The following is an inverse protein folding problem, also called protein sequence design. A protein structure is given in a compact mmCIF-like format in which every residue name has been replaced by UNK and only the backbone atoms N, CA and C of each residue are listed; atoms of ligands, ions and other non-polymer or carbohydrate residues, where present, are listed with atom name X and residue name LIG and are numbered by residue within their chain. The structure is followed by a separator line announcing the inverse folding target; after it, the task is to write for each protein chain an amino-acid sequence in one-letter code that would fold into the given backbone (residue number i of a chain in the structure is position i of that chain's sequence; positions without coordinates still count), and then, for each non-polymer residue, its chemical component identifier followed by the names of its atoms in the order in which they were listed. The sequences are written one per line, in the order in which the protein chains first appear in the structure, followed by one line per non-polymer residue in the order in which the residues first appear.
data_IF_351891689500
#
_entry.id   IF_351891689500
#
_cell.length_a   1.000
_cell.length_b   1.000
_cell.length_c   1.000
_cell.angle_alpha   90.00
_cell.angle_beta   90.00
_cell.angle_gamma   90.00
#
_symmetry.space_group_name_H-M   'P 1'
#
loop_
_entity.id
_entity.type
_entity.pdbx_description
1 polymer ?
#
# COMPACT_ATOMS: atom_id res chain seq x y z
N UNK A 1 -8.91 -7.66 -70.41
CA UNK A 1 -7.80 -7.87 -70.54
C UNK A 1 -6.78 -8.12 -69.16
N UNK A 2 -6.57 -8.69 -68.90
CA UNK A 2 -5.10 -9.62 -68.46
C UNK A 2 -3.88 -9.46 -68.75
N UNK A 3 -2.73 -9.54 -67.93
CA UNK A 3 -2.18 -10.38 -66.96
C UNK A 3 -1.07 -9.95 -65.78
N UNK A 4 -0.49 -10.50 -65.01
CA UNK A 4 -0.72 -12.12 -64.39
C UNK A 4 0.65 -11.99 -63.39
N UNK A 5 0.43 -13.37 -62.82
CA UNK A 5 0.92 -13.93 -61.60
C UNK A 5 2.64 -14.61 -61.59
N UNK A 6 2.98 -15.00 -61.37
CA UNK A 6 3.11 -15.71 -59.28
C UNK A 6 3.44 -15.87 -58.61
N UNK A 7 3.09 -16.46 -57.46
CA UNK A 7 3.57 -17.32 -55.68
C UNK A 7 4.81 -17.86 -56.03
N UNK A 8 5.41 -18.54 -54.70
CA UNK A 8 5.05 -19.94 -54.38
C UNK A 8 4.33 -19.81 -52.96
N UNK A 9 3.90 -21.22 -52.49
CA UNK A 9 3.71 -22.07 -51.49
C UNK A 9 4.84 -23.04 -51.23
N UNK A 10 5.20 -23.39 -49.78
CA UNK A 10 5.62 -24.61 -49.61
C UNK A 10 4.75 -24.87 -48.19
N UNK A 11 4.56 -26.18 -48.22
CA UNK A 11 3.67 -27.23 -47.66
C UNK A 11 4.35 -27.88 -46.20
N UNK A 12 3.69 -28.23 -44.94
CA UNK A 12 3.97 -29.49 -45.01
C UNK A 12 3.07 -30.21 -44.03
N UNK A 13 2.31 -31.32 -44.41
CA UNK A 13 1.98 -32.44 -44.07
C UNK A 13 1.72 -32.69 -42.50
N UNK A 14 0.71 -33.65 -42.61
CA UNK A 14 -0.19 -34.28 -41.06
C UNK A 14 0.86 -35.73 -41.21
N UNK A 15 1.04 -35.91 -40.18
CA UNK A 15 0.85 -37.44 -39.99
C UNK A 15 0.17 -37.77 -39.03
N UNK A 16 -0.70 -39.13 -39.32
CA UNK A 16 -1.62 -39.85 -38.61
C UNK A 16 -0.48 -41.35 -37.68
N UNK A 17 -1.55 -41.88 -37.04
CA UNK A 17 -1.27 -42.93 -35.75
C UNK A 17 -0.81 -44.16 -36.21
N UNK A 18 0.27 -44.59 -35.38
CA UNK A 18 0.76 -45.80 -35.65
C UNK A 18 0.39 -46.55 -34.23
N UNK A 19 -0.58 -47.51 -33.57
CA UNK A 19 -0.49 -48.67 -32.69
C UNK A 19 0.49 -49.67 -32.96
N UNK A 20 0.89 -50.45 -31.44
CA UNK A 20 1.19 -51.59 -31.41
C UNK A 20 1.10 -51.82 -30.06
N UNK A 21 0.58 -52.84 -29.76
CA UNK A 21 0.45 -53.80 -28.58
C UNK A 21 1.40 -54.56 -28.34
N UNK A 22 1.46 -55.32 -27.23
CA UNK A 22 2.05 -56.76 -26.67
C UNK A 22 2.29 -56.50 -25.36
N UNK A 23 1.35 -56.62 -24.26
CA UNK A 23 1.18 -57.83 -23.60
C UNK A 23 2.13 -58.42 -22.93
N UNK A 24 2.22 -58.85 -21.72
CA UNK A 24 2.53 -60.00 -20.69
C UNK A 24 1.88 -59.68 -18.93
N UNK A 25 0.95 -61.08 -19.02
CA UNK A 25 0.72 -60.74 -17.91
C UNK A 25 1.33 -61.76 -16.96
N UNK A 26 0.83 -61.83 -15.45
CA UNK A 26 0.61 -62.99 -14.64
C UNK A 26 0.64 -62.22 -12.93
N UNK A 27 -0.06 -62.54 -12.21
CA UNK A 27 -1.03 -63.32 -11.43
C UNK A 27 -1.22 -62.89 -10.22
N UNK A 28 -2.43 -63.55 -9.59
CA UNK A 28 -2.59 -62.80 -8.33
C UNK A 28 -2.33 -64.49 -7.74
N UNK A 29 -2.50 -64.46 -6.34
CA UNK A 29 -3.26 -65.23 -5.62
C UNK A 29 -4.60 -64.79 -4.79
N UNK A 30 -5.18 -65.32 -4.23
CA UNK A 30 -6.76 -64.68 -2.93
C UNK A 30 -6.47 -65.38 -1.70
N UNK A 31 -6.96 -64.98 -0.61
CA UNK A 31 -7.81 -65.62 0.76
C UNK A 31 -7.24 -65.73 1.61
N UNK A 32 -8.02 -65.01 2.92
CA UNK A 32 -8.73 -64.74 3.62
C UNK A 32 -8.08 -65.93 4.72
N UNK A 33 -7.88 -65.48 6.23
CA UNK A 33 -8.87 -65.68 7.39
C UNK A 33 -8.82 -64.81 8.49
N UNK A 34 -10.07 -63.84 9.52
CA UNK A 34 -9.75 -63.60 10.77
C UNK A 34 -9.14 -64.17 11.91
N UNK A 35 -9.28 -63.81 13.15
CA UNK A 35 -10.48 -62.47 13.70
C UNK A 35 -9.78 -61.26 14.22
N UNK A 36 -10.58 -60.59 14.81
CA UNK A 36 -10.08 -59.45 15.88
C UNK A 36 -10.77 -59.90 16.92
N UNK A 37 -10.51 -58.74 18.35
CA UNK A 37 -10.42 -57.16 18.17
C UNK A 37 -9.97 -57.04 19.56
N UNK A 38 -9.57 -55.49 20.18
CA UNK A 38 -9.85 -54.81 21.56
C UNK A 38 -9.37 -53.01 20.70
N UNK A 39 -10.48 -52.68 22.02
CA UNK A 39 -11.03 -51.23 21.50
C UNK A 39 -9.72 -50.49 21.40
N UNK A 40 -10.00 -49.21 20.60
CA UNK A 40 -8.96 -48.18 20.52
C UNK A 40 -10.31 -47.01 21.41
N UNK A 41 -10.01 -46.34 22.93
CA UNK A 41 -10.93 -45.83 23.77
C UNK A 41 -11.19 -44.08 23.08
N UNK A 42 -12.06 -43.50 22.78
CA UNK A 42 -12.63 -42.12 22.32
C UNK A 42 -11.77 -41.23 23.52
N UNK A 43 -10.93 -40.75 22.86
CA UNK A 43 -10.64 -39.42 23.67
C UNK A 43 -10.78 -38.19 22.61
N UNK A 44 -11.63 -37.28 23.48
CA UNK A 44 -12.65 -36.21 22.85
C UNK A 44 -11.79 -35.10 22.28
N UNK A 45 -11.73 -34.96 21.17
CA UNK A 45 -10.83 -33.12 20.78
C UNK A 45 -11.58 -32.44 21.57
N UNK A 46 -11.20 -31.75 22.49
CA UNK A 46 -11.73 -30.66 22.54
C UNK A 46 -11.61 -29.56 21.65
N UNK A 47 -12.95 -28.84 20.97
CA UNK A 47 -13.00 -28.08 20.00
C UNK A 47 -12.63 -27.31 20.79
N UNK A 48 -11.52 -26.10 20.37
CA UNK A 48 -11.55 -24.69 20.66
C UNK A 48 -12.44 -24.18 20.48
N UNK A 49 -13.13 -23.67 21.30
CA UNK A 49 -14.16 -22.36 20.95
C UNK A 49 -13.31 -21.69 20.07
N UNK A 50 -13.91 -21.67 19.01
CA UNK A 50 -13.68 -19.96 18.60
C UNK A 50 -13.67 -18.73 19.85
N UNK A 51 -12.73 -18.33 20.13
CA UNK A 51 -12.21 -17.44 20.60
C UNK A 51 -12.73 -16.21 19.85
N UNK A 52 -13.65 -15.38 19.62
CA UNK A 52 -14.28 -14.17 19.34
C UNK A 52 -13.00 -13.28 19.13
N UNK A 53 -12.53 -13.29 18.22
CA UNK A 53 -11.37 -12.06 17.82
C UNK A 53 -11.70 -10.80 18.13
N UNK A 54 -11.03 -9.90 19.15
CA UNK A 54 -11.15 -8.81 19.66
C UNK A 54 -11.20 -8.07 18.11
N UNK A 55 -12.29 -7.08 18.05
CA UNK A 55 -13.19 -6.69 16.48
C UNK A 55 -11.80 -5.61 16.17
N UNK A 56 -11.05 -5.36 15.01
CA UNK A 56 -10.17 -4.71 14.68
C UNK A 56 -10.24 -3.59 15.08
N UNK A 57 -11.75 -3.30 14.82
CA UNK A 57 -11.83 -1.56 14.65
C UNK A 57 -13.66 -1.56 16.19
N UNK A 58 -13.55 -0.02 16.38
CA UNK A 58 -14.77 0.28 17.09
C UNK A 58 -15.50 1.33 16.30
N UNK A 59 -16.69 1.46 15.56
CA UNK A 59 -17.71 2.16 15.53
C UNK A 59 -18.68 3.00 16.41
N UNK A 60 -18.43 4.13 16.67
CA UNK A 60 -19.36 5.31 17.35
C UNK A 60 -20.10 5.83 16.24
N UNK A 61 -21.64 5.75 16.16
CA UNK A 61 -22.63 6.48 14.95
C UNK A 61 -23.00 7.77 16.60
N UNK A 62 -22.23 8.65 16.34
CA UNK A 62 -23.22 9.62 16.88
C UNK A 62 -24.76 10.12 16.04
N UNK A 63 -25.20 11.01 16.98
CA UNK A 63 -26.76 11.46 16.83
C UNK A 63 -26.75 12.71 16.04
N UNK A 64 -25.45 13.51 16.49
CA UNK A 64 -24.91 14.28 15.69
C UNK A 64 -24.68 14.72 13.94
N UNK A 65 -24.76 13.85 13.20
CA UNK A 65 -24.32 13.16 12.03
C UNK A 65 -22.40 13.41 12.17
N UNK A 66 -22.49 13.02 13.15
CA UNK A 66 -20.26 12.47 13.00
C UNK A 66 -20.44 10.99 13.43
N UNK A 67 -19.77 10.34 13.11
CA UNK A 67 -19.55 8.68 13.22
C UNK A 67 -17.65 9.40 13.98
N UNK A 68 -17.44 7.90 14.05
CA UNK A 68 -16.11 8.32 15.19
C UNK A 68 -15.59 6.39 14.66
N UNK A 69 -14.66 5.91 13.74
CA UNK A 69 -14.29 4.77 13.31
C UNK A 69 -12.71 4.76 14.19
N UNK A 70 -12.63 3.82 15.27
CA UNK A 70 -11.29 4.19 15.71
C UNK A 70 -10.46 2.53 15.54
N UNK A 71 -9.09 2.48 15.03
CA UNK A 71 -8.33 1.00 14.71
C UNK A 71 -8.49 0.78 16.22
N UNK A 72 -8.26 -0.53 16.47
CA UNK A 72 -8.13 -1.00 17.66
C UNK A 72 -7.07 -1.90 17.43
N UNK A 73 -6.24 -2.28 16.80
CA UNK A 73 -5.02 -3.29 16.66
C UNK A 73 -3.75 -2.61 17.53
N UNK A 74 -3.33 -2.26 18.28
CA UNK A 74 -2.30 -1.52 19.20
C UNK A 74 -0.87 -2.00 19.62
N UNK A 75 -1.62 -3.25 19.34
CA UNK A 75 0.01 -4.46 19.81
C UNK A 75 0.64 -4.35 18.10
N UNK A 76 -0.28 -4.80 17.10
CA UNK A 76 0.35 -4.88 15.93
C UNK A 76 0.29 -3.13 14.76
N UNK A 77 0.47 -2.13 15.43
CA UNK A 77 0.59 -0.32 15.38
C UNK A 77 -0.76 -0.79 14.23
N UNK A 78 -2.07 -1.42 14.48
CA UNK A 78 -3.03 -1.14 13.58
C UNK A 78 -2.82 -1.33 12.14
N UNK A 79 -1.89 -2.20 11.87
CA UNK A 79 -1.36 -2.65 10.66
C UNK A 79 -2.80 -3.38 10.13
N UNK A 80 -2.76 -3.28 8.72
CA UNK A 80 -3.88 -3.82 7.72
C UNK A 80 -4.14 -5.33 7.05
N UNK A 81 -4.48 -6.60 8.31
CA UNK A 81 -4.65 -7.62 7.48
C UNK A 81 -6.08 -7.40 6.37
N UNK A 82 -5.89 -8.74 5.97
CA UNK A 82 -6.93 -9.01 4.58
C UNK A 82 -8.59 -8.75 5.86
N UNK A 83 -8.37 -9.72 7.08
CA UNK A 83 -9.74 -9.46 7.77
C UNK A 83 -10.30 -8.05 8.25
N UNK A 84 -8.85 -7.34 8.13
CA UNK A 84 -9.36 -6.25 9.16
C UNK A 84 -9.84 -4.92 7.27
N UNK A 85 -9.64 -4.77 6.41
CA UNK A 85 -9.70 -4.41 5.44
C UNK A 85 -11.13 -4.90 4.60
N UNK A 86 -11.11 -6.17 4.96
CA UNK A 86 -13.18 -6.17 4.74
C UNK A 86 -13.74 -5.88 6.06
N UNK A 87 -13.70 -6.40 7.03
CA UNK A 87 -14.25 -5.00 7.82
C UNK A 87 -14.40 -3.84 7.67
N UNK A 88 -13.40 -3.17 7.53
CA UNK A 88 -13.31 -1.44 6.81
C UNK A 88 -14.52 -1.03 6.09
N UNK A 89 -14.35 -2.33 4.84
CA UNK A 89 -15.55 -2.37 3.71
C UNK A 89 -16.71 -2.34 4.12
N UNK A 90 -16.95 -3.01 5.22
CA UNK A 90 -18.24 -2.81 6.08
C UNK A 90 -18.99 -1.69 6.62
N UNK A 91 -17.75 -1.33 7.52
CA UNK A 91 -18.09 -0.02 8.84
C UNK A 91 -17.83 0.91 7.48
N UNK A 92 -17.40 1.31 6.66
CA UNK A 92 -17.46 2.08 5.60
C UNK A 92 -18.97 2.05 4.79
N UNK A 93 -19.53 0.98 4.30
CA UNK A 93 -20.87 0.87 4.42
C UNK A 93 -21.60 1.44 5.17
N UNK A 94 -21.63 1.03 6.51
CA UNK A 94 -22.66 1.20 7.95
C UNK A 94 -22.36 2.91 7.55
N UNK A 95 -21.47 3.10 8.06
CA UNK A 95 -21.23 4.92 7.89
C UNK A 95 -21.99 5.54 6.76
N UNK A 96 -21.76 5.16 5.61
CA UNK A 96 -22.94 5.90 4.85
C UNK A 96 -24.00 5.70 4.71
N UNK A 97 -24.72 4.42 5.09
CA UNK A 97 -26.13 4.20 5.67
C UNK A 97 -26.46 4.89 6.74
N UNK A 98 -25.84 5.02 7.73
CA UNK A 98 -26.26 5.73 8.71
C UNK A 98 -26.75 6.76 9.14
N UNK A 99 -26.78 7.97 7.69
CA UNK A 99 -27.43 9.37 7.40
C UNK A 99 -26.02 9.99 8.15
N UNK A 100 -24.65 9.68 8.63
CA UNK A 100 -23.45 10.10 8.94
C UNK A 100 -22.87 11.27 7.78
N UNK A 101 -22.38 12.57 8.49
CA UNK A 101 -22.26 13.75 7.57
C UNK A 101 -20.37 13.98 7.51
N UNK A 102 -20.02 13.29 8.46
CA UNK A 102 -18.43 13.29 9.03
C UNK A 102 -18.48 11.86 9.65
N UNK A 103 -17.14 11.57 8.99
CA UNK A 103 -16.32 10.65 9.82
C UNK A 103 -14.56 11.38 10.60
N UNK A 104 -15.17 10.69 11.98
CA UNK A 104 -13.89 10.78 12.37
C UNK A 104 -12.73 9.54 12.25
N UNK A 105 -11.91 9.07 11.46
CA UNK A 105 -10.90 8.36 11.90
C UNK A 105 -9.53 8.26 12.67
N UNK A 106 -9.67 7.05 13.36
CA UNK A 106 -8.50 7.56 14.42
C UNK A 106 -7.98 6.28 14.99
N UNK A 107 -6.49 5.87 15.89
CA UNK A 107 -5.88 4.87 16.00
C UNK A 107 -5.87 5.27 16.83
N UNK A 108 -5.68 3.49 17.56
CA UNK A 108 -5.23 3.75 19.30
C UNK A 108 -3.95 3.08 19.44
N UNK A 109 -3.73 3.94 20.30
CA UNK A 109 -2.40 3.82 20.91
C UNK A 109 -1.29 4.58 20.55
N UNK A 110 -0.13 3.42 19.64
CA UNK A 110 1.05 4.73 19.43
C UNK A 110 1.36 5.07 17.87
N UNK A 111 0.30 4.32 17.06
CA UNK A 111 0.67 3.94 15.83
C UNK A 111 -1.09 4.58 15.37
N UNK A 112 -1.88 5.34 14.39
CA UNK A 112 -2.62 5.60 13.39
C UNK A 112 -2.92 4.33 12.59
N UNK A 113 -1.96 3.90 11.85
CA UNK A 113 -1.77 2.74 11.52
C UNK A 113 -0.35 2.98 10.67
N UNK A 114 0.40 1.26 10.84
CA UNK A 114 1.96 1.04 9.94
C UNK A 114 2.00 0.53 8.74
N UNK A 115 1.23 -0.16 8.25
CA UNK A 115 0.55 -0.14 7.03
C UNK A 115 0.39 -1.37 6.89
N UNK A 116 0.35 -2.29 5.47
CA UNK A 116 -0.23 -3.27 5.11
C UNK A 116 0.08 -4.75 6.36
N UNK A 117 -0.29 -5.53 6.87
CA UNK A 117 0.37 -6.79 7.32
C UNK A 117 0.58 -7.70 6.26
N UNK A 118 2.41 -7.01 5.50
CA UNK A 118 2.68 -7.81 4.46
C UNK A 118 3.41 -9.32 5.30
N UNK A 119 3.67 -8.96 5.82
CA UNK A 119 4.07 -10.89 6.45
C UNK A 119 3.62 -11.60 5.80
N UNK A 120 1.70 -11.54 6.12
CA UNK A 120 0.85 -13.16 5.79
C UNK A 120 0.48 -12.94 3.80
N UNK A 121 0.81 -11.27 3.58
CA UNK A 121 1.09 -11.36 2.19
C UNK A 121 2.30 -12.01 1.68
N UNK A 122 3.58 -12.21 2.15
CA UNK A 122 4.56 -13.25 1.71
C UNK A 122 4.55 -14.51 1.51
N UNK A 123 3.45 -14.81 3.01
CA UNK A 123 3.25 -16.41 3.31
C UNK A 123 2.39 -16.95 1.97
N UNK A 124 1.22 -16.06 1.97
CA UNK A 124 0.61 -16.48 0.16
C UNK A 124 1.81 -16.42 -0.89
N UNK A 125 2.48 -15.56 -1.13
CA UNK A 125 3.49 -15.75 -2.45
C UNK A 125 4.31 -16.97 -1.89
N UNK A 126 4.81 -17.59 -0.99
CA UNK A 126 5.69 -18.59 -0.95
C UNK A 126 4.86 -19.84 -0.93
N UNK A 127 3.19 -20.06 -0.32
CA UNK A 127 2.98 -20.90 -0.71
C UNK A 127 1.90 -21.01 -1.76
N UNK A 128 2.45 -19.99 -2.49
CA UNK A 128 1.50 -20.49 -4.34
C UNK A 128 -0.55 -20.24 -3.62
N UNK A 129 -0.39 -19.55 -3.23
CA UNK A 129 -2.05 -19.40 -2.93
C UNK A 129 -2.57 -17.75 -3.42
N UNK A 130 -3.98 -17.23 -3.07
CA UNK A 130 -4.55 -16.15 -3.67
C UNK A 130 -4.19 -14.92 -2.61
N UNK A 131 -4.20 -14.98 -2.07
CA UNK A 131 -3.73 -14.01 -0.19
C UNK A 131 -3.12 -12.71 -0.72
N UNK A 132 -1.94 -12.67 -2.08
CA UNK A 132 -1.40 -11.56 -2.08
C UNK A 132 -2.51 -10.83 -3.82
N UNK A 133 -3.13 -11.55 -4.09
CA UNK A 133 -4.18 -10.84 -5.04
C UNK A 133 -4.97 -10.33 -4.40
N UNK A 134 -5.88 -10.94 -3.31
CA UNK A 134 -6.71 -10.86 -2.57
C UNK A 134 -6.92 -9.48 -1.76
N UNK A 135 -5.36 -9.67 -1.29
CA UNK A 135 -4.91 -8.17 -0.29
C UNK A 135 -5.18 -7.28 -1.35
N UNK A 136 -4.09 -6.96 -2.44
CA UNK A 136 -4.02 -6.02 -2.60
C UNK A 136 -5.24 -5.49 -3.10
N UNK A 137 -6.27 -6.21 -4.06
CA UNK A 137 -6.98 -5.55 -4.86
C UNK A 137 -8.37 -5.06 -3.74
N UNK A 138 -8.62 -6.08 -2.91
CA UNK A 138 -9.62 -5.27 -1.57
C UNK A 138 -9.27 -3.75 -1.03
N UNK A 139 -7.35 -4.13 -0.48
CA UNK A 139 -6.92 -2.68 0.34
C UNK A 139 -7.08 -1.74 -1.17
N UNK A 140 -6.74 -1.98 -2.28
CA UNK A 140 -6.84 -0.62 -3.41
C UNK A 140 -8.43 -0.19 -3.62
N UNK A 141 -8.92 -1.06 -3.77
CA UNK A 141 -10.72 -0.92 -3.58
C UNK A 141 -10.80 0.07 -2.64
N UNK A 142 -10.64 -0.21 -1.48
CA UNK A 142 -10.95 0.16 -0.17
C UNK A 142 -10.60 1.79 -0.19
N UNK A 143 -9.09 1.80 -0.54
CA UNK A 143 -8.50 3.07 -1.05
C UNK A 143 -9.43 4.31 -2.05
N UNK A 144 -9.75 3.77 -2.98
CA UNK A 144 -10.35 4.27 -3.97
C UNK A 144 -11.71 4.79 -3.62
N UNK A 145 -12.63 3.36 -2.72
CA UNK A 145 -13.16 3.73 -2.11
C UNK A 145 -13.60 5.12 -0.99
N UNK A 146 -12.44 4.62 -0.44
CA UNK A 146 -11.88 6.28 0.87
C UNK A 146 -11.70 7.31 -0.13
N UNK A 147 -11.10 7.64 -1.06
CA UNK A 147 -10.92 8.52 -1.91
C UNK A 147 -12.22 9.35 -2.57
N UNK A 148 -12.79 8.41 -2.83
CA UNK A 148 -14.37 9.03 -3.27
C UNK A 148 -15.91 8.91 -2.41
N UNK A 149 -15.07 9.04 -1.33
CA UNK A 149 -16.31 8.36 -0.46
C UNK A 149 -17.06 9.88 -0.27
N UNK A 150 -16.49 11.33 0.11
CA UNK A 150 -17.45 12.59 -0.24
C UNK A 150 -18.27 12.45 -1.12
N UNK A 151 -17.63 12.33 -2.44
CA UNK A 151 -17.82 11.94 -3.44
C UNK A 151 -19.66 11.35 -4.03
N UNK A 152 -19.28 9.94 -3.09
CA UNK A 152 -20.23 8.98 -3.73
C UNK A 152 -21.43 8.97 -2.43
N UNK A 153 -21.38 9.72 -1.49
CA UNK A 153 -22.14 9.54 -0.16
C UNK A 153 -22.38 10.78 0.70
N UNK A 154 -21.54 11.93 0.20
CA UNK A 154 -21.40 12.98 1.18
C UNK A 154 -21.03 13.15 2.18
N UNK A 155 -20.04 12.23 3.16
CA UNK A 155 -19.40 12.00 4.14
C UNK A 155 -18.25 12.29 3.95
N UNK A 156 -17.62 13.81 4.87
CA UNK A 156 -16.78 14.03 4.82
C UNK A 156 -15.52 13.31 6.17
N UNK A 157 -14.61 12.85 5.17
CA UNK A 157 -13.63 12.32 6.27
C UNK A 157 -12.36 13.34 7.01
N UNK A 158 -12.61 12.80 8.27
CA UNK A 158 -11.45 13.87 8.53
C UNK A 158 -10.02 12.80 9.58
N UNK A 159 -9.31 12.34 8.68
CA UNK A 159 -8.10 11.70 9.72
C UNK A 159 -7.41 12.26 10.85
N UNK A 160 -7.58 11.59 12.04
CA UNK A 160 -6.55 12.14 12.69
C UNK A 160 -5.47 11.57 13.44
N UNK A 161 -4.02 11.84 12.76
CA UNK A 161 -2.60 11.15 12.59
C UNK A 161 -2.18 11.37 14.10
N UNK A 162 -2.29 10.77 15.38
CA UNK A 162 -1.50 10.25 16.22
C UNK A 162 -0.74 9.44 16.76
N UNK A 163 0.32 9.41 15.85
CA UNK A 163 1.08 9.01 15.49
C UNK A 163 2.14 8.22 14.12
N UNK A 164 2.39 7.02 14.39
CA UNK A 164 3.07 6.40 13.16
C UNK A 164 1.88 6.40 11.59
N UNK A 165 2.49 6.94 10.95
CA UNK A 165 1.32 6.64 9.43
C UNK A 165 2.18 6.12 8.42
N UNK A 166 2.07 4.71 8.09
CA UNK A 166 2.80 4.20 7.08
C UNK A 166 1.79 2.98 6.17
N UNK A 167 2.55 3.36 4.95
CA UNK A 167 2.04 2.59 3.89
C UNK A 167 0.55 2.28 3.58
N UNK A 168 -0.18 0.88 4.17
CA UNK A 168 -1.81 1.14 3.80
C UNK A 168 -1.89 2.17 4.83
N UNK A 169 -2.19 2.34 5.69
CA UNK A 169 -2.20 3.74 6.81
C UNK A 169 -2.30 5.02 6.16
N UNK A 170 -1.58 5.18 5.37
CA UNK A 170 -1.47 6.48 4.52
C UNK A 170 -2.63 6.23 3.45
N UNK A 171 -2.70 5.05 2.73
CA UNK A 171 -4.07 4.54 1.91
C UNK A 171 -5.25 5.03 2.37
N UNK A 172 -5.82 4.65 3.79
CA UNK A 172 -6.72 4.99 4.24
C UNK A 172 -6.80 6.63 4.80
N UNK A 173 -6.13 7.04 4.65
CA UNK A 173 -6.46 8.60 4.93
C UNK A 173 -5.57 10.18 4.27
N UNK A 174 -4.99 9.70 2.94
CA UNK A 174 -3.72 10.51 2.43
C UNK A 174 -4.96 11.40 1.12
N UNK A 175 -6.29 10.57 0.66
CA UNK A 175 -6.85 10.83 -0.09
C UNK A 175 -8.01 11.51 0.95
N UNK A 176 -8.15 11.60 2.04
CA UNK A 176 -9.47 12.48 2.78
C UNK A 176 -9.24 13.77 3.14
N UNK A 177 -9.76 14.84 2.65
CA UNK A 177 -10.13 16.07 2.30
C UNK A 177 -9.07 16.74 3.85
N UNK A 178 -9.43 16.41 4.77
CA UNK A 178 -8.26 16.61 6.32
C UNK A 178 -7.86 15.78 6.58
N UNK A 179 -6.67 15.80 7.15
CA UNK A 179 -5.51 15.18 7.95
C UNK A 179 -4.94 15.96 8.75
N UNK A 180 -5.26 15.47 10.11
CA UNK A 180 -4.42 16.07 10.92
C UNK A 180 -3.49 15.84 11.73
N UNK A 181 -2.70 16.46 12.03
CA UNK A 181 -1.25 15.77 12.45
C UNK A 181 -1.56 16.14 13.93
N UNK A 182 -0.21 15.49 14.98
CA UNK A 182 0.08 16.18 15.97
C UNK A 182 1.41 15.97 15.99
N UNK A 183 2.19 16.37 16.91
CA UNK A 183 3.06 16.42 17.80
C UNK A 183 4.23 15.18 17.58
N UNK A 184 3.23 13.85 17.59
CA UNK A 184 3.56 12.53 17.53
C UNK A 184 3.57 12.20 16.38
N UNK A 185 3.12 12.84 15.03
CA UNK A 185 3.15 12.04 14.08
C UNK A 185 3.97 12.03 13.23
N UNK A 186 4.50 10.80 12.37
CA UNK A 186 5.34 10.20 11.85
C UNK A 186 5.24 9.54 10.56
N UNK A 187 5.21 10.10 9.72
CA UNK A 187 4.48 9.57 8.17
C UNK A 187 5.93 8.80 7.39
N UNK A 188 5.80 7.88 6.71
CA UNK A 188 6.68 7.73 5.59
C UNK A 188 5.92 6.23 4.52
N UNK A 189 6.43 6.31 3.15
CA UNK A 189 6.20 5.53 2.39
C UNK A 189 7.89 4.69 2.31
N UNK A 190 8.04 3.58 3.50
CA UNK A 190 9.32 2.94 3.03
C UNK A 190 9.45 1.49 2.37
N UNK A 191 8.23 1.73 1.69
CA UNK A 191 8.05 0.30 0.61
C UNK A 191 9.72 -0.01 -0.42
N UNK A 192 9.82 0.78 -0.86
CA UNK A 192 11.27 0.32 -1.65
C UNK A 192 12.01 -0.40 -0.82
N UNK A 193 12.57 -0.24 0.94
CA UNK A 193 13.08 -1.06 1.74
C UNK A 193 12.28 -2.35 1.81
N UNK A 194 11.26 -2.32 1.08
CA UNK A 194 10.78 -4.14 1.56
C UNK A 194 10.32 -4.70 0.06
N UNK A 195 11.17 -3.84 -1.00
CA UNK A 195 10.73 -4.37 -2.24
C UNK A 195 9.82 -4.61 -2.92
N UNK A 196 9.19 -3.20 -2.25
CA UNK A 196 7.52 -2.72 -3.22
C UNK A 196 7.63 -1.55 -3.61
N UNK A 197 6.91 -1.08 -3.74
CA UNK A 197 6.83 0.85 -4.12
C UNK A 197 5.88 1.55 -3.69
N UNK A 198 6.14 3.13 -3.81
CA UNK A 198 4.44 3.71 -2.73
C UNK A 198 3.73 3.93 -3.35
N UNK A 199 2.24 2.82 -2.94
CA UNK A 199 1.49 2.24 -3.22
C UNK A 199 0.15 2.89 -2.84
N UNK A 200 -0.99 2.19 -2.42
CA UNK A 200 -2.32 3.34 -1.77
C UNK A 200 -2.61 4.27 -2.64
N UNK A 201 -2.51 4.73 -4.38
CA UNK A 201 -2.90 5.61 -4.97
C UNK A 201 -1.50 7.06 -4.55
N UNK A 202 -0.47 6.45 -3.95
CA UNK A 202 0.85 7.39 -3.55
C UNK A 202 1.46 7.70 -5.02
N UNK A 203 1.67 6.72 -5.67
CA UNK A 203 1.95 7.84 -6.56
C UNK A 203 1.56 8.57 -7.81
N UNK A 204 0.27 9.12 -7.47
CA UNK A 204 -0.51 10.01 -7.51
C UNK A 204 -0.09 10.98 -6.95
N UNK A 205 -0.41 10.91 -5.60
CA UNK A 205 -0.50 12.01 -4.64
C UNK A 205 0.57 12.72 -4.75
N UNK A 206 1.73 11.91 -4.46
CA UNK A 206 3.27 12.77 -4.10
C UNK A 206 3.71 13.66 -5.29
N UNK A 207 3.50 13.59 -6.45
CA UNK A 207 3.65 14.42 -7.70
C UNK A 207 2.68 15.74 -7.32
N UNK A 208 1.98 15.48 -6.32
CA UNK A 208 1.15 16.64 -6.18
C UNK A 208 0.77 17.37 -5.11
N UNK A 209 1.62 17.12 -3.95
CA UNK A 209 2.30 17.63 -2.71
C UNK A 209 2.61 19.27 -3.71
N UNK A 210 2.64 20.03 -2.39
CA UNK A 210 2.76 21.47 -2.39
C UNK A 210 4.05 21.56 -2.97
N UNK A 211 5.07 20.69 -2.01
CA UNK A 211 6.65 20.91 -2.57
C UNK A 211 7.41 20.32 -3.92
N UNK A 212 6.44 19.92 -4.34
CA UNK A 212 6.57 19.69 -6.17
C UNK A 212 7.01 18.08 -6.14
N UNK A 213 6.87 17.63 -7.25
CA UNK A 213 7.14 16.80 -8.24
C UNK A 213 8.92 16.08 -7.42
N UNK A 214 9.41 17.11 -7.61
CA UNK A 214 10.88 16.45 -6.98
C UNK A 214 11.14 15.77 -5.51
N UNK A 215 10.28 16.97 -4.40
CA UNK A 215 9.82 16.16 -3.39
C UNK A 215 9.20 14.97 -3.80
N UNK A 216 7.87 14.72 -4.28
CA UNK A 216 7.40 13.74 -4.08
C UNK A 216 8.22 12.41 -4.44
N UNK A 217 8.78 12.44 -5.57
CA UNK A 217 9.79 11.65 -6.04
C UNK A 217 10.86 11.09 -4.84
N UNK A 218 11.68 12.14 -3.84
CA UNK A 218 12.37 12.25 -3.11
C UNK A 218 11.72 11.50 -2.22
N UNK A 219 10.87 11.48 -1.39
CA UNK A 219 9.47 11.32 -0.64
C UNK A 219 9.64 9.27 -0.72
N UNK A 220 9.03 9.21 -2.33
CA UNK A 220 8.92 8.16 -2.56
C UNK A 220 9.69 6.72 -2.93
N UNK A 221 11.07 7.58 -3.33
CA UNK A 221 12.17 6.55 -3.14
C UNK A 221 12.96 6.02 -2.05
N UNK A 222 12.69 7.38 -1.39
CA UNK A 222 13.76 7.36 -0.08
C UNK A 222 12.97 6.48 1.48
N UNK A 223 11.83 6.36 1.37
CA UNK A 223 10.74 6.39 2.52
C UNK A 223 11.17 7.26 3.57
N UNK A 224 11.77 8.69 3.30
CA UNK A 224 12.07 9.21 4.32
C UNK A 224 11.03 10.07 4.88
N UNK A 225 11.36 9.93 6.53
CA UNK A 225 10.14 10.04 7.49
C UNK A 225 10.01 11.84 7.44
N UNK A 226 9.09 12.27 7.78
CA UNK A 226 8.01 13.70 8.17
C UNK A 226 7.60 13.46 9.42
N UNK A 227 7.58 14.61 9.90
CA UNK A 227 6.79 14.99 11.17
C UNK A 227 5.95 16.08 10.96
N UNK A 228 5.61 16.85 11.83
CA UNK A 228 4.36 17.43 12.10
C UNK A 228 4.83 18.76 11.02
N UNK A 229 6.03 19.43 11.05
CA UNK A 229 6.29 20.80 10.59
C UNK A 229 6.16 20.56 8.98
N UNK A 230 7.08 19.36 8.61
CA UNK A 230 7.37 18.83 7.11
C UNK A 230 6.01 18.54 6.35
N UNK A 231 4.76 18.31 7.43
CA UNK A 231 4.20 17.48 6.93
C UNK A 231 2.99 18.35 6.38
N UNK A 232 3.03 19.18 6.90
CA UNK A 232 2.38 21.02 6.65
C UNK A 232 2.47 21.46 5.78
N UNK A 233 3.95 21.70 5.32
CA UNK A 233 4.74 22.10 4.51
C UNK A 233 4.63 21.66 3.37
N UNK A 234 4.44 20.27 3.08
CA UNK A 234 4.79 19.70 2.17
C UNK A 234 2.94 19.34 1.33
N UNK A 235 2.15 19.66 2.19
CA UNK A 235 0.68 19.92 1.84
C UNK A 235 -0.06 18.13 2.45
N UNK A 236 1.02 17.50 3.28
CA UNK A 236 0.66 15.88 3.38
C UNK A 236 -0.55 16.48 4.43
N UNK A 237 -0.33 16.63 5.75
CA UNK A 237 -1.17 17.25 6.43
C UNK A 237 -1.57 18.36 6.23
N UNK A 238 -3.34 18.67 6.19
CA UNK A 238 -3.73 20.06 6.27
C UNK A 238 -3.74 20.80 7.23
N UNK A 239 -3.66 19.95 8.85
CA UNK A 239 -4.20 20.54 9.36
C UNK A 239 -3.06 20.46 11.16
N UNK A 240 -2.98 20.98 12.17
CA UNK A 240 -2.24 20.69 13.12
C UNK A 240 -2.93 20.74 14.45
N UNK A 241 -2.56 19.62 15.37
CA UNK A 241 -3.96 19.62 16.61
C UNK A 241 -2.17 18.97 17.81
N UNK A 242 -2.04 19.79 18.32
CA UNK A 242 -1.29 19.10 19.75
C UNK A 242 -2.11 17.93 20.28
N UNK A 243 -1.44 16.64 21.01
CA UNK A 243 -1.98 15.74 21.09
C UNK A 243 -3.20 15.88 22.19
N UNK A 244 -2.98 16.94 23.53
CA UNK A 244 -3.14 17.05 24.14
C UNK A 244 -4.61 17.71 24.11
N UNK A 245 -5.03 18.46 23.51
CA UNK A 245 -6.00 18.75 22.66
C UNK A 245 -6.89 18.17 21.97
N UNK A 246 -6.45 17.44 21.57
CA UNK A 246 -7.20 15.35 20.92
C UNK A 246 -8.71 15.81 21.13
N UNK A 247 -9.29 15.49 22.43
CA UNK A 247 -10.11 15.42 23.33
C UNK A 247 -11.46 16.49 22.86
N UNK A 248 -10.64 17.94 23.03
CA UNK A 248 -11.14 19.02 22.79
C UNK A 248 -12.00 19.22 21.32
N UNK A 249 -10.79 18.72 20.88
CA UNK A 249 -10.90 18.86 18.93
C UNK A 249 -12.46 17.95 18.73
N UNK A 250 -12.22 16.66 19.41
CA UNK A 250 -13.12 15.79 18.78
C UNK A 250 -14.73 16.14 19.09
N UNK A 251 -14.37 16.83 20.72
CA UNK A 251 -15.85 17.41 21.06
C UNK A 251 -16.12 18.81 20.20
N UNK A 252 -15.36 19.44 19.98
CA UNK A 252 -15.86 20.01 18.74
C UNK A 252 -16.46 20.02 17.70
N UNK A 253 -15.83 18.73 17.15
CA UNK A 253 -16.51 18.36 15.71
C UNK A 253 -17.44 17.43 15.97
N UNK A 254 -18.48 17.05 16.92
CA UNK A 254 -18.69 16.58 17.25
C UNK A 254 -20.56 17.57 17.28
N UNK A 255 -19.77 18.24 18.24
CA UNK A 255 -20.92 19.90 18.61
C UNK A 255 -21.36 20.65 16.99
N UNK A 256 -20.39 20.41 15.79
CA UNK A 256 -20.65 21.06 14.59
C UNK A 256 -22.54 20.38 14.22
N UNK A 257 -22.67 19.60 14.24
CA UNK A 257 -23.84 18.57 13.79
C UNK A 257 -24.51 18.80 12.39
N UNK A 258 -25.12 19.22 11.70
CA UNK A 258 -25.21 19.24 10.77
C UNK A 258 -23.74 20.21 10.12
N UNK A 259 -23.50 20.62 10.38
CA UNK A 259 -22.16 21.76 9.52
C UNK A 259 -21.04 20.98 9.86
N UNK A 260 -20.96 19.77 10.33
CA UNK A 260 -19.93 19.04 10.67
C UNK A 260 -19.23 18.48 8.65
N UNK A 261 -20.52 18.23 7.66
CA UNK A 261 -20.10 18.07 6.26
C UNK A 261 -19.21 19.03 5.31
N UNK A 262 -19.03 20.64 6.35
CA UNK A 262 -18.66 21.68 5.80
C UNK A 262 -17.55 21.69 6.29
N UNK A 263 -16.25 21.82 5.22
CA UNK A 263 -15.00 21.77 5.19
C UNK A 263 -14.56 22.91 5.69
N UNK A 264 -15.09 24.16 5.78
CA UNK A 264 -14.73 25.40 6.25
C UNK A 264 -15.40 25.62 8.15
N UNK A 265 -16.59 25.22 7.92
CA UNK A 265 -16.67 24.92 9.35
C UNK A 265 -15.63 23.80 10.15
N UNK A 266 -15.51 22.68 9.61
CA UNK A 266 -14.50 21.78 10.28
C UNK A 266 -12.99 22.28 10.59
N UNK A 267 -12.56 23.24 9.57
CA UNK A 267 -11.50 23.98 9.46
C UNK A 267 -11.26 25.02 10.48
N UNK A 268 -12.65 25.48 10.38
CA UNK A 268 -12.71 26.50 11.86
C UNK A 268 -12.90 26.11 13.42
N UNK A 269 -13.46 24.97 13.39
CA UNK A 269 -13.48 24.27 14.46
C UNK A 269 -11.71 23.92 14.95
N UNK A 270 -10.89 23.22 14.02
CA UNK A 270 -10.09 22.78 13.98
C UNK A 270 -9.37 24.37 14.87
N UNK A 271 -8.91 25.06 13.86
CA UNK A 271 -8.67 26.66 14.17
C UNK A 271 -8.71 27.03 15.39
N UNK A 272 -10.21 27.29 15.89
CA UNK A 272 -10.54 27.51 17.44
C UNK A 272 -9.78 26.63 18.38
N UNK A 273 -10.11 25.15 18.44
CA UNK A 273 -9.32 24.14 19.24
C UNK A 273 -8.38 24.58 19.39
N UNK A 274 -7.40 24.71 18.56
CA UNK A 274 -5.73 25.07 18.77
C UNK A 274 -4.96 26.07 18.89
N UNK A 275 -6.33 27.40 18.67
CA UNK A 275 -5.32 28.14 18.83
C UNK A 275 -4.64 28.79 18.59
N UNK A 276 -4.58 28.51 16.94
CA UNK A 276 -3.44 28.50 16.07
C UNK A 276 -2.16 28.30 16.53
N UNK A 277 -1.80 27.15 17.48
CA UNK A 277 -0.79 26.23 17.56
C UNK A 277 0.09 25.50 16.01
N UNK A 278 1.29 25.69 16.20
CA UNK A 278 2.23 25.39 15.40
C UNK A 278 2.94 24.43 15.49
N UNK A 279 3.59 23.46 14.78
CA UNK A 279 4.56 22.23 15.23
C UNK A 279 6.02 22.57 15.27
N UNK A 280 6.66 22.46 16.47
CA UNK A 280 7.70 22.40 16.62
C UNK A 280 8.99 22.61 14.68
N UNK A 281 9.65 23.32 14.50
CA UNK A 281 10.61 23.38 13.55
C UNK A 281 11.58 22.74 13.70
N UNK A 282 11.69 21.65 15.16
CA UNK A 282 13.31 21.75 15.00
C UNK A 282 13.70 20.15 14.51
N UNK A 283 12.38 18.89 14.60
CA UNK A 283 12.20 18.29 13.12
C UNK A 283 12.62 18.63 11.48
N UNK A 284 12.24 19.65 10.76
CA UNK A 284 11.52 20.08 9.68
C UNK A 284 13.40 19.80 8.81
N UNK A 285 13.61 18.76 7.43
CA UNK A 285 13.60 18.54 7.14
C UNK A 285 13.55 19.33 5.82
N UNK A 286 12.63 19.45 5.28
CA UNK A 286 12.49 19.89 3.89
C UNK A 286 12.33 21.21 3.31
N UNK A 287 12.35 22.30 4.24
CA UNK A 287 12.68 23.54 4.04
C UNK A 287 14.24 23.62 3.86
N UNK A 288 15.62 23.05 4.66
CA UNK A 288 16.69 23.47 5.06
C UNK A 288 17.39 22.90 3.33
N UNK A 289 16.38 21.90 2.73
CA UNK A 289 16.89 21.27 1.82
C UNK A 289 16.20 20.49 0.24
N UNK A 290 15.49 21.97 0.44
CA UNK A 290 14.08 21.84 -0.93
C UNK A 290 14.92 22.74 -1.78
N UNK A 291 15.83 23.36 -2.09
CA UNK A 291 16.29 23.40 -3.47
C UNK A 291 17.39 21.96 -4.02
N UNK A 292 18.29 21.46 -2.91
CA UNK A 292 18.97 20.46 -2.91
C UNK A 292 18.19 18.99 -3.92
N UNK A 293 16.86 19.41 -2.78
CA UNK A 293 16.14 17.70 -3.58
C UNK A 293 15.04 18.22 -5.15
N UNK A 294 15.12 20.00 -5.36
CA UNK A 294 14.68 20.24 -6.91
C UNK A 294 15.78 19.82 -7.47
N UNK A 295 17.52 19.89 -7.54
CA UNK A 295 18.72 19.66 -8.16
C UNK A 295 18.50 18.38 -8.56
N UNK A 296 18.44 17.36 -7.02
CA UNK A 296 18.97 16.08 -7.22
C UNK A 296 17.56 15.21 -8.26
N UNK A 297 16.60 15.69 -7.77
CA UNK A 297 15.11 14.76 -8.18
C UNK A 297 14.44 15.51 -9.31
N UNK A 298 14.77 16.70 -9.25
CA UNK A 298 13.82 17.16 -10.30
C UNK A 298 13.48 16.43 -11.98
N UNK A 299 12.99 17.15 -12.08
CA UNK A 299 12.28 16.82 -13.55
C UNK A 299 13.39 16.00 -14.75
N UNK A 300 13.06 14.93 -15.26
CA UNK A 300 13.75 14.39 -16.55
C UNK A 300 15.10 13.47 -15.69
N UNK A 301 15.63 13.33 -14.47
CA UNK A 301 16.67 12.64 -14.07
C UNK A 301 16.04 11.14 -13.73
N UNK A 302 17.07 10.35 -14.53
CA UNK A 302 16.82 8.96 -14.32
C UNK A 302 17.30 8.57 -12.48
N UNK A 303 17.17 7.24 -12.37
CA UNK A 303 17.26 6.97 -11.14
C UNK A 303 19.11 6.94 -11.02
N UNK A 304 19.65 6.96 -12.00
CA UNK A 304 21.30 6.88 -11.70
C UNK A 304 21.81 8.43 -11.82
N UNK A 305 20.94 9.31 -12.88
CA UNK A 305 21.09 10.79 -12.89
C UNK A 305 20.76 10.79 -11.13
N UNK A 306 19.73 10.50 -10.36
CA UNK A 306 20.04 10.96 -8.97
C UNK A 306 21.07 10.63 -7.99
N UNK A 307 21.65 9.54 -8.47
CA UNK A 307 22.35 8.86 -7.49
C UNK A 307 23.81 9.93 -8.05
N UNK A 308 24.05 10.28 -9.07
CA UNK A 308 24.97 10.96 -9.78
C UNK A 308 24.82 12.49 -9.25
N UNK A 309 23.83 13.13 -8.89
CA UNK A 309 23.53 14.32 -8.38
C UNK A 309 23.97 14.65 -7.36
N UNK A 310 23.01 13.74 -6.24
CA UNK A 310 23.38 13.56 -5.14
C UNK A 310 25.02 13.07 -4.78
N UNK A 311 25.67 12.54 -5.31
CA UNK A 311 27.26 12.64 -5.29
C UNK A 311 27.60 14.01 -5.35
N UNK A 312 27.09 14.39 -6.59
CA UNK A 312 28.00 15.95 -7.16
C UNK A 312 27.75 17.06 -5.77
N UNK A 313 26.28 16.88 -5.07
CA UNK A 313 25.66 17.86 -4.37
C UNK A 313 27.00 18.23 -3.42
N UNK A 314 27.60 17.03 -2.91
CA UNK A 314 28.47 17.45 -1.59
C UNK A 314 28.57 17.47 -0.50
N UNK A 315 26.85 17.37 0.27
CA UNK A 315 26.80 17.64 1.19
C UNK A 315 26.25 16.40 2.38
N UNK A 316 26.28 16.87 3.57
CA UNK A 316 26.20 15.59 4.75
C UNK A 316 24.72 14.89 4.32
N UNK A 317 23.74 15.64 3.89
CA UNK A 317 22.23 15.85 3.74
C UNK A 317 22.40 14.84 2.54
N UNK A 318 23.20 14.95 1.20
CA UNK A 318 23.08 14.52 0.26
C UNK A 318 23.52 12.71 0.32
N UNK A 319 25.05 12.82 1.00
CA UNK A 319 25.22 11.40 1.08
C UNK A 319 24.57 10.77 2.43
N UNK A 320 23.39 11.17 3.25
CA UNK A 320 22.97 10.12 4.35
C UNK A 320 21.34 9.84 3.24
N UNK A 321 21.52 10.65 2.22
CA UNK A 321 19.87 10.23 1.08
C UNK A 321 20.86 9.32 0.18
N UNK A 322 22.03 9.27 -0.18
CA UNK A 322 22.54 7.88 -0.84
C UNK A 322 22.89 7.00 0.01
N UNK A 323 23.08 7.06 1.25
CA UNK A 323 23.30 5.78 1.88
C UNK A 323 22.03 5.18 2.18
N UNK A 324 20.29 5.86 2.65
CA UNK A 324 19.41 5.21 1.99
C UNK A 324 19.07 4.66 0.77
N UNK A 325 19.68 5.75 0.01
CA UNK A 325 19.05 4.51 -1.68
C UNK A 325 19.97 3.59 -1.82
N UNK A 326 21.12 3.48 -1.53
CA UNK A 326 21.78 2.26 -1.75
C UNK A 326 21.58 0.79 -0.81
N UNK A 327 20.68 1.23 0.52
CA UNK A 327 20.15 0.03 1.14
C UNK A 327 18.92 -0.66 0.28
N UNK A 328 17.74 0.42 -0.28
CA UNK A 328 16.70 0.05 -1.04
C UNK A 328 16.89 -1.07 -2.03
N UNK A 329 15.85 -1.81 -2.65
CA UNK A 329 15.35 -2.53 -3.39
C UNK A 329 15.74 -1.76 -4.99
N UNK A 330 16.42 -2.02 -5.77
CA UNK A 330 17.38 -1.30 -6.88
C UNK A 330 15.83 -1.60 -7.85
N UNK A 331 15.02 -2.58 -8.03
CA UNK A 331 14.32 -3.03 -8.37
C UNK A 331 12.78 -1.48 -8.22
N UNK A 332 13.12 -1.70 -6.68
CA UNK A 332 11.97 -1.13 -6.58
C UNK A 332 11.90 0.65 -6.54
N UNK A 333 13.26 1.02 -6.51
CA UNK A 333 13.62 2.30 -6.86
C UNK A 333 13.24 2.62 -8.23
N UNK A 334 13.40 1.56 -9.08
CA UNK A 334 13.30 2.38 -10.27
C UNK A 334 11.59 2.30 -11.09
N UNK A 335 10.69 0.84 -10.44
CA UNK A 335 9.71 1.20 -10.71
C UNK A 335 8.71 2.45 -10.11
N UNK A 336 8.99 2.63 -8.33
CA UNK A 336 8.93 4.13 -8.77
C UNK A 336 8.85 5.35 -8.84
N UNK A 337 9.97 5.17 -9.13
CA UNK A 337 10.41 6.83 -10.28
C UNK A 337 9.65 7.03 -11.70
N UNK A 338 8.98 5.75 -12.19
CA UNK A 338 8.23 5.39 -13.38
C UNK A 338 7.36 5.80 -12.94
N UNK A 339 6.43 5.19 -12.06
CA UNK A 339 5.33 4.88 -11.93
C UNK A 339 5.03 6.74 -11.63
N UNK A 340 5.54 7.22 -10.43
CA UNK A 340 5.76 8.74 -9.77
C UNK A 340 5.25 9.48 -11.11
N UNK A 341 5.94 9.43 -12.04
CA UNK A 341 6.60 9.73 -13.37
C UNK A 341 5.05 10.26 -14.39
N UNK A 342 5.15 8.67 -14.91
CA UNK A 342 4.15 8.72 -15.19
C UNK A 342 2.58 9.13 -14.67
N UNK A 343 2.55 9.06 -13.45
CA UNK A 343 1.06 9.42 -12.50
C UNK A 343 1.37 11.25 -12.30
N UNK A 344 2.34 11.39 -12.52
CA UNK A 344 2.52 13.21 -12.79
C UNK A 344 1.15 14.02 -13.25
N UNK A 345 1.24 13.34 -15.03
CA UNK A 345 0.86 13.88 -16.03
C UNK A 345 -1.28 14.63 -15.26
N UNK A 346 -1.67 15.51 -15.55
CA UNK A 346 -3.09 16.06 -14.86
C UNK A 346 -3.87 14.90 -15.86
N UNK A 347 -3.73 14.43 -16.71
CA UNK A 347 -4.88 13.97 -17.61
C UNK A 347 -4.81 11.91 -16.66
N UNK A 348 -3.48 12.15 -15.81
CA UNK A 348 -4.15 10.64 -15.29
C UNK A 348 -4.91 10.72 -13.99
N UNK A 349 -5.88 10.54 -13.68
CA UNK A 349 -6.74 9.98 -12.53
C UNK A 349 -5.90 9.31 -11.54
N UNK A 350 -6.90 9.61 -10.40
CA UNK A 350 -6.10 8.17 -9.24
C UNK A 350 -6.67 7.60 -9.23
N UNK A 351 -8.16 6.55 -10.19
CA UNK A 351 -8.37 5.58 -10.44
C UNK A 351 -7.43 4.92 -11.38
N UNK A 352 -7.37 5.40 -12.41
CA UNK A 352 -5.55 5.35 -13.56
C UNK A 352 -4.66 4.72 -12.40
N UNK A 353 -4.15 5.91 -12.04
CA UNK A 353 -3.03 5.19 -11.12
C UNK A 353 -3.26 4.06 -9.76
N UNK A 354 -4.61 3.74 -9.43
CA UNK A 354 -4.69 2.83 -8.12
C UNK A 354 -4.53 1.87 -8.93
N UNK A 355 -4.77 1.67 -10.23
CA UNK A 355 -5.27 0.42 -11.65
C UNK A 355 -3.59 -0.02 -11.64
N UNK A 356 -2.75 0.81 -12.31
CA UNK A 356 -1.51 1.01 -12.83
C UNK A 356 -1.18 0.16 -11.45
N UNK A 357 -1.27 0.91 -10.34
CA UNK A 357 0.15 0.10 -9.05
C UNK A 357 -0.59 -0.78 -8.27
N UNK A 358 -1.59 -1.54 -8.86
CA UNK A 358 -2.35 -2.69 -8.74
C UNK A 358 -1.64 -4.30 -9.74
N UNK A 359 -1.61 -3.44 -10.86
CA UNK A 359 -0.66 -4.36 -11.82
C UNK A 359 0.69 -4.46 -11.47
N UNK A 360 1.29 -3.58 -11.21
CA UNK A 360 2.59 -3.46 -10.31
C UNK A 360 2.51 -4.00 -8.85
N UNK A 361 1.95 -4.57 -8.23
CA UNK A 361 1.95 -5.44 -7.02
C UNK A 361 1.73 -6.47 -7.29
N UNK A 362 0.99 -7.26 -7.85
CA UNK A 362 1.06 -8.26 -8.39
C UNK A 362 2.23 -9.01 -9.59
N UNK A 363 2.62 -8.01 -9.89
CA UNK A 363 4.13 -8.47 -10.68
C UNK A 363 5.28 -8.53 -9.78
N UNK A 364 5.29 -7.69 -8.48
CA UNK A 364 6.21 -7.70 -7.18
C UNK A 364 5.72 -9.18 -6.51
N UNK A 365 4.44 -9.64 -6.56
CA UNK A 365 3.93 -10.81 -6.33
C UNK A 365 4.64 -12.31 -6.74
N UNK A 366 4.75 -11.62 -8.11
CA UNK A 366 4.64 -13.30 -8.79
C UNK A 366 6.36 -14.30 -8.66
N UNK A 367 5.42 -15.58 -8.35
CA UNK A 367 6.50 -16.47 -7.95
C UNK A 367 7.82 -16.88 -8.73
N UNK A 368 8.75 -15.88 -8.54
CA UNK A 368 10.17 -16.16 -9.07
C UNK A 368 11.61 -16.17 -8.32
N UNK A 369 12.32 -17.31 -8.49
CA UNK A 369 13.62 -18.05 -8.07
C UNK A 369 13.85 -16.58 -6.86
N UNK A 370 13.88 -15.35 -7.10
CA UNK A 370 14.40 -14.60 -6.27
C UNK A 370 13.33 -12.93 -6.46
N UNK A 371 12.38 -12.51 -5.55
CA UNK A 371 11.49 -11.61 -4.88
C UNK A 371 12.09 -10.66 -4.12
N UNK A 372 12.38 -9.44 -4.64
CA UNK A 372 12.66 -8.44 -3.97
C UNK A 372 11.60 -8.44 -2.56
N UNK A 373 10.68 -8.45 -3.17
CA UNK A 373 9.22 -8.21 -1.73
C UNK A 373 9.20 -10.10 -0.88
N UNK A 374 9.90 -10.52 -1.57
CA UNK A 374 9.55 -11.57 -0.13
C UNK A 374 11.19 -11.30 0.72
N UNK A 375 12.11 -11.15 0.48
CA UNK A 375 13.93 -10.84 0.76
C UNK A 375 13.41 -9.86 1.89
N UNK A 376 12.90 -8.38 0.88
CA UNK A 376 12.47 -7.34 1.86
C UNK A 376 11.66 -7.42 2.98
N UNK A 377 10.87 -8.17 3.37
CA UNK A 377 9.88 -8.96 3.85
C UNK A 377 10.95 -9.40 5.46
N UNK A 378 11.17 -10.41 4.34
CA UNK A 378 12.18 -11.48 5.13
C UNK A 378 13.15 -10.66 6.22
N UNK A 379 14.12 -9.28 5.63
CA UNK A 379 14.80 -8.66 6.00
C UNK A 379 14.40 -7.91 7.00
N UNK A 380 13.32 -7.45 7.32
CA UNK A 380 12.82 -6.64 7.91
C UNK A 380 11.50 -7.00 8.97
N UNK A 381 11.16 -8.07 8.71
CA UNK A 381 10.10 -8.09 9.56
C UNK A 381 10.12 -9.56 10.41
N UNK A 382 10.74 -10.42 9.17
CA UNK A 382 10.68 -11.61 10.15
C UNK A 382 12.12 -11.95 10.52
N UNK A 383 13.19 -12.16 9.85
CA UNK A 383 14.70 -12.17 10.14
C UNK A 383 14.88 -11.05 11.21
N UNK A 384 14.84 -10.06 10.49
CA UNK A 384 14.56 -8.37 11.04
C UNK A 384 16.81 -7.99 11.28
N UNK A 385 17.42 -8.92 10.02
CA UNK A 385 18.42 -8.71 9.93
C UNK A 385 19.03 -7.11 9.35
N UNK A 386 18.08 -6.36 8.99
CA UNK A 386 18.09 -5.05 8.05
C UNK A 386 18.95 -5.06 6.79
N UNK A 387 19.62 -6.66 6.33
CA UNK A 387 20.04 -6.79 5.30
C UNK A 387 19.67 -7.90 4.09
N UNK A 388 18.79 -6.66 3.58
CA UNK A 388 18.20 -7.54 2.46
C UNK A 388 18.99 -7.82 1.34
N UNK A 389 19.20 -8.80 0.60
CA UNK A 389 19.99 -9.17 -0.62
C UNK A 389 19.12 -9.15 -2.16
N UNK A 390 19.14 -7.54 -3.06
CA UNK A 390 18.41 -7.66 -3.84
C UNK A 390 19.07 -8.68 -4.84
N UNK A 391 18.36 -8.76 -5.64
CA UNK A 391 18.20 -9.00 -7.52
C UNK A 391 17.50 -8.04 -8.39
N UNK A 392 18.29 -6.97 -9.23
CA UNK A 392 19.54 -7.25 -8.93
C UNK A 392 20.27 -6.33 -7.52
N UNK A 393 21.83 -6.47 -7.71
CA UNK A 393 21.94 -6.21 -6.17
C UNK A 393 22.40 -4.17 -6.88
N UNK A 394 22.27 -4.17 -7.97
CA UNK A 394 22.74 -2.35 -8.15
C UNK A 394 21.69 -1.41 -9.13
N UNK A 395 21.42 -0.69 -9.20
CA UNK A 395 20.16 0.22 -9.72
C UNK A 395 20.91 -0.12 -11.57
N UNK A 396 22.31 0.51 -11.54
CA UNK A 396 22.92 0.13 -13.11
C UNK A 396 22.38 -1.23 -13.71
N UNK A 397 21.92 -2.20 -13.12
CA UNK A 397 21.69 -3.56 -13.26
C UNK A 397 20.32 -4.03 -13.75
N UNK A 398 19.21 -2.79 -13.15
CA UNK A 398 17.85 -2.87 -13.56
C UNK A 398 17.50 -2.43 -15.17
N UNK A 399 16.91 -3.08 -15.92
CA UNK A 399 17.19 -2.73 -17.22
C UNK A 399 15.95 -1.76 -17.38
N UNK A 400 15.78 -1.62 -18.48
CA UNK A 400 13.97 -0.32 -18.68
C UNK A 400 13.07 -1.73 -19.42
N UNK A 401 13.63 -2.95 -19.68
CA UNK A 401 12.49 -3.57 -20.14
C UNK A 401 12.18 -4.55 -19.02
N UNK A 402 13.28 -4.73 -17.65
CA UNK A 402 12.40 -5.31 -16.11
C UNK A 402 11.42 -4.47 -15.81
N UNK A 403 12.06 -3.29 -15.90
CA UNK A 403 11.17 -1.85 -15.35
C UNK A 403 9.49 -2.04 -15.77
N UNK A 404 9.22 -1.72 -17.18
CA UNK A 404 8.33 -2.25 -18.19
C UNK A 404 7.37 -3.29 -17.69
N UNK A 405 8.06 -4.69 -17.51
CA UNK A 405 7.53 -5.66 -17.02
C UNK A 405 6.18 -5.44 -15.99
N UNK A 406 6.65 -4.15 -15.12
CA UNK A 406 6.31 -4.19 -13.77
C UNK A 406 4.50 -3.58 -14.04
N UNK A 407 4.31 -2.62 -15.54
CA UNK A 407 3.44 -2.39 -15.66
C UNK A 407 2.45 -3.09 -17.01
N UNK A 408 2.97 -3.90 -17.37
CA UNK A 408 2.15 -4.67 -18.27
C UNK A 408 0.86 -5.34 -17.78
N UNK A 409 -0.18 -5.39 -18.79
CA UNK A 409 -0.80 -6.22 -18.11
C UNK A 409 -1.03 -7.37 -17.97
N UNK A 410 -2.02 -7.98 -16.64
CA UNK A 410 -2.34 -9.01 -16.02
C UNK A 410 -2.28 -10.31 -16.95
N UNK A 411 -1.74 -11.52 -16.78
CA UNK A 411 -2.24 -12.90 -17.37
C UNK A 411 -3.78 -13.02 -17.42
N UNK A 412 -4.46 -13.32 -18.32
CA UNK A 412 -5.78 -13.43 -18.67
C UNK A 412 -5.92 -15.02 -17.12
N UNK A 413 -5.27 -15.43 -16.87
CA UNK A 413 -5.66 -16.52 -15.61
C UNK A 413 -5.34 -16.24 -14.23
N UNK A 414 -5.02 -15.01 -14.36
CA UNK A 414 -4.86 -14.14 -13.04
C UNK A 414 -5.96 -14.16 -12.39
N UNK A 415 -5.88 -14.79 -10.61
CA UNK A 415 -7.22 -15.32 -10.16
C UNK A 415 -8.04 -13.87 -9.82
N UNK A 416 -8.08 -13.12 -9.82
CA UNK A 416 -8.22 -11.37 -9.23
C UNK A 416 -8.70 -10.89 -10.97
N UNK A 417 -8.10 -11.24 -11.85
CA UNK A 417 -7.86 -10.60 -13.64
C UNK A 417 -7.50 -9.16 -13.15
N UNK A 418 -7.37 -7.96 -13.67
CA UNK A 418 -7.30 -6.83 -13.83
C UNK A 418 -8.44 -5.50 -12.95
N UNK A 419 -7.72 -4.67 -11.96
CA UNK A 419 -8.75 -4.09 -11.07
C UNK A 419 -9.70 -3.71 -11.71
N UNK A 420 -10.80 -3.67 -10.96
CA UNK A 420 -12.04 -2.58 -11.45
C UNK A 420 -12.70 -1.54 -10.14
N UNK A 421 -12.38 -0.43 -10.16
CA UNK A 421 -12.90 0.43 -9.54
C UNK A 421 -14.36 0.97 -10.15
#
# INVERSE_FOLDING_TARGET
AKPGLPSPRFASSAVAAGRRASALARQAPEASLGPAPASCAASSRKMATEASAEPSMRLELGSAGVAKLTLTRPKKLNSLSLPMIYELKERYAEIAASGARCLLLAGEGRAFCAGGDVAEVREGVLVGNSTPADFFYDEYTLDYDIATLRERTGVLQVAIWDGIVMGGGVGLSIHSPVRIATEKTMFAMPETGIGLFPDVGTTWALPRLSGGAAMGIFLGLTGQRLYAADLLRAGVATHFCPSDKLGDLEASLLALGERASNLEAVSAAIASTTGGAAPDGAKALLEANSAAIERCFGSGASAEDIISRLEAENTDWAAGVLKTLRRMSPTSVAISLEAIRRHRSAEVTLKDAITTEYRMSQWCMRPQPHSDFCEGIRAVLIDKDGKPRWEPAKLADVSEEKVAGFFAPLPADHPRGELKL
#
